data_IF_318630059935
#
_entry.id   IF_318630059935
#
_cell.length_a   1.000
_cell.length_b   1.000
_cell.length_c   1.000
_cell.angle_alpha   90.00
_cell.angle_beta   90.00
_cell.angle_gamma   90.00
#
_symmetry.space_group_name_H-M   'P 1'
#
loop_
_entity.id
_entity.type
_entity.pdbx_description
1 polymer ?
#
# COMPACT_ATOMS: atom_id res chain seq x y z
N UNK A 1 17.33 2.19 -25.67
CA UNK A 1 16.52 3.41 -25.89
C UNK A 1 15.44 3.62 -25.43
N UNK A 2 15.47 4.78 -24.40
CA UNK A 2 13.87 5.57 -23.77
C UNK A 2 13.63 6.07 -25.22
N UNK A 3 12.06 5.61 -25.63
CA UNK A 3 10.85 6.05 -26.24
C UNK A 3 10.34 7.44 -25.37
N UNK A 4 10.49 8.20 -26.21
CA UNK A 4 9.54 9.55 -25.64
C UNK A 4 8.38 10.11 -26.35
N UNK A 5 7.21 10.54 -25.66
CA UNK A 5 5.67 10.64 -25.62
C UNK A 5 5.87 11.93 -25.69
N UNK A 6 5.04 12.91 -26.38
CA UNK A 6 4.77 14.33 -25.95
C UNK A 6 3.55 14.65 -25.17
N UNK A 7 3.37 15.77 -24.59
CA UNK A 7 1.81 16.05 -23.85
C UNK A 7 0.86 15.60 -25.12
N UNK A 8 0.93 16.64 -26.41
CA UNK A 8 -0.51 16.27 -27.03
C UNK A 8 -0.61 14.77 -28.11
N UNK A 9 0.75 14.25 -28.57
CA UNK A 9 0.97 12.93 -28.68
C UNK A 9 -0.25 12.17 -27.60
N UNK A 10 0.31 12.41 -26.32
CA UNK A 10 -0.55 11.46 -25.26
C UNK A 10 -1.97 11.94 -25.03
N UNK A 11 -2.44 12.93 -24.86
CA UNK A 11 -3.52 13.24 -24.50
C UNK A 11 -4.78 13.03 -25.75
N UNK A 12 -3.70 12.85 -27.22
CA UNK A 12 -4.64 12.48 -28.69
C UNK A 12 -5.02 10.98 -28.45
N UNK A 13 -4.26 10.51 -27.69
CA UNK A 13 -4.67 9.02 -27.45
C UNK A 13 -4.41 8.45 -26.48
N UNK A 14 -4.72 8.92 -25.48
CA UNK A 14 -5.19 8.66 -24.36
C UNK A 14 -5.75 7.16 -23.65
N UNK A 15 -7.30 7.19 -24.39
CA UNK A 15 -7.83 6.12 -24.25
C UNK A 15 -7.53 4.68 -24.83
N UNK A 16 -6.22 5.16 -26.10
CA UNK A 16 -5.62 3.63 -26.33
C UNK A 16 -4.25 3.36 -26.01
N UNK A 17 -3.94 3.87 -24.31
CA UNK A 17 -3.10 3.71 -24.41
C UNK A 17 -2.87 3.44 -22.53
N UNK A 18 -2.36 2.46 -22.23
CA UNK A 18 -1.78 2.22 -21.54
C UNK A 18 -1.33 2.98 -20.38
N UNK A 19 -1.87 4.53 -19.34
CA UNK A 19 -0.77 5.02 -18.49
C UNK A 19 -0.56 4.43 -17.66
N UNK A 20 0.58 5.00 -17.01
CA UNK A 20 1.23 4.25 -15.78
C UNK A 20 2.15 5.43 -15.18
N UNK A 21 1.68 5.41 -13.73
CA UNK A 21 1.94 6.54 -12.71
C UNK A 21 3.24 6.15 -12.32
N UNK A 22 4.34 6.57 -12.36
CA UNK A 22 5.61 5.92 -11.44
C UNK A 22 5.86 6.01 -10.10
N UNK A 23 5.55 7.45 -9.92
CA UNK A 23 5.34 7.73 -8.29
C UNK A 23 4.70 7.02 -7.37
N UNK A 24 5.30 6.99 -6.49
CA UNK A 24 4.75 6.05 -4.62
C UNK A 24 3.59 6.36 -4.54
N UNK A 25 3.02 5.59 -4.29
CA UNK A 25 1.15 5.40 -4.06
C UNK A 25 0.39 6.91 -3.27
N UNK A 26 1.62 7.59 -2.27
CA UNK A 26 0.85 8.66 -2.05
C UNK A 26 0.72 9.99 -2.79
N UNK A 27 1.98 10.13 -3.83
CA UNK A 27 1.62 11.34 -4.80
C UNK A 27 0.68 10.66 -5.60
N UNK A 28 0.66 9.80 -6.07
CA UNK A 28 -0.53 9.21 -6.61
C UNK A 28 -1.73 9.24 -6.61
N UNK A 29 -1.80 9.57 -5.12
CA UNK A 29 -3.43 9.21 -4.74
C UNK A 29 -3.86 10.82 -4.28
N UNK A 30 -3.24 11.30 -4.66
CA UNK A 30 -2.94 13.14 -4.28
C UNK A 30 -3.79 13.17 -5.99
N UNK A 31 -3.05 13.24 -6.87
CA UNK A 31 -3.39 13.19 -8.67
C UNK A 31 -2.43 12.63 -9.60
N UNK A 32 -3.39 11.87 -10.23
CA UNK A 32 -2.54 11.04 -11.49
C UNK A 32 -3.68 11.69 -12.81
N UNK A 33 -2.80 11.14 -13.94
CA UNK A 33 -3.51 11.50 -14.94
C UNK A 33 -4.33 10.34 -15.48
N UNK A 34 -5.86 10.55 -15.79
CA UNK A 34 -7.15 9.77 -16.17
C UNK A 34 -7.03 8.64 -16.56
N UNK A 35 -7.67 7.52 -15.79
CA UNK A 35 -6.92 5.89 -16.06
C UNK A 35 -5.80 5.80 -16.01
N UNK A 36 -4.69 6.37 -15.32
CA UNK A 36 -3.51 5.75 -15.03
C UNK A 36 -3.43 5.00 -13.63
N UNK A 37 -2.81 3.55 -13.94
CA UNK A 37 -2.27 2.54 -13.18
C UNK A 37 -0.97 3.20 -12.16
N UNK A 38 -0.83 2.54 -11.23
CA UNK A 38 0.34 3.11 -10.55
C UNK A 38 1.04 1.80 -9.99
N UNK A 39 2.15 1.78 -10.91
CA UNK A 39 3.44 0.77 -10.57
C UNK A 39 5.01 1.89 -10.02
N UNK A 40 5.93 1.09 -9.69
CA UNK A 40 6.84 1.87 -9.47
C UNK A 40 8.17 0.85 -9.47
N UNK A 41 9.27 0.97 -10.34
CA UNK A 41 10.60 0.02 -10.89
C UNK A 41 10.84 -0.87 -9.56
N UNK A 42 10.75 -0.39 -8.42
CA UNK A 42 10.96 -1.59 -7.22
C UNK A 42 9.70 -2.69 -6.94
N UNK A 43 8.68 -2.60 -7.73
CA UNK A 43 7.24 -3.57 -7.50
C UNK A 43 8.61 -4.63 -8.39
N UNK A 44 8.16 -6.08 -7.65
CA UNK A 44 8.29 -7.25 -8.24
C UNK A 44 7.98 -8.04 -9.79
N UNK A 45 8.50 -8.41 -10.53
CA UNK A 45 8.30 -8.69 -11.89
C UNK A 45 6.77 -9.36 -11.77
N UNK A 46 6.14 -10.33 -10.62
CA UNK A 46 5.39 -11.08 -10.74
C UNK A 46 4.45 -9.74 -10.34
N UNK A 47 4.09 -9.24 -9.55
CA UNK A 47 3.21 -7.94 -9.41
C UNK A 47 3.47 -7.07 -11.06
N UNK A 48 4.35 -6.33 -11.47
CA UNK A 48 4.28 -5.59 -12.87
C UNK A 48 3.54 -6.31 -13.96
N UNK A 49 3.88 -7.77 -14.02
CA UNK A 49 2.65 -9.18 -14.95
C UNK A 49 1.52 -9.26 -14.39
N UNK A 50 1.24 -9.25 -12.68
CA UNK A 50 0.12 -8.88 -12.54
C UNK A 50 -1.02 -8.10 -13.37
N UNK A 51 -0.36 -6.44 -13.03
CA UNK A 51 -1.61 -4.98 -13.17
C UNK A 51 -1.66 -5.16 -14.93
N UNK A 52 -0.28 -5.35 -15.57
CA UNK A 52 0.37 -4.99 -16.83
C UNK A 52 -0.12 -6.54 -17.37
N UNK A 53 -1.17 -7.43 -17.72
CA UNK A 53 -1.11 -8.48 -18.26
C UNK A 53 -0.74 -8.81 -19.96
N UNK A 54 -1.44 -7.79 -20.38
CA UNK A 54 -1.34 -7.73 -21.91
C UNK A 54 0.14 -7.22 -22.41
N UNK A 55 0.85 -8.08 -22.82
CA UNK A 55 2.49 -7.60 -23.23
C UNK A 55 2.57 -7.30 -24.76
N UNK A 56 1.66 -6.59 -25.09
CA UNK A 56 1.63 -6.49 -26.65
C UNK A 56 0.32 -4.37 -26.44
N UNK A 57 0.95 -4.18 -24.98
CA UNK A 57 0.02 -3.11 -24.24
C UNK A 57 0.66 -2.20 -25.05
N UNK A 58 0.03 -0.64 -25.39
CA UNK A 58 1.19 0.29 -25.93
C UNK A 58 0.92 1.18 -24.27
N UNK A 59 2.41 1.54 -23.62
CA UNK A 59 2.72 1.70 -22.33
C UNK A 59 2.84 2.79 -22.31
N UNK A 60 2.86 4.07 -21.63
CA UNK A 60 3.00 5.39 -21.33
C UNK A 60 3.30 5.22 -19.71
N UNK A 61 5.23 5.35 -19.22
CA UNK A 61 4.73 5.90 -17.85
C UNK A 61 5.42 7.51 -17.59
N UNK A 62 5.11 7.82 -16.78
CA UNK A 62 5.22 8.57 -16.05
C UNK A 62 5.48 9.26 -14.86
N UNK A 63 5.77 10.31 -14.90
CA UNK A 63 6.15 11.20 -12.90
C UNK A 63 6.07 12.59 -12.93
N UNK A 64 6.80 13.01 -11.81
CA UNK A 64 6.48 14.31 -11.40
C UNK A 64 6.27 15.41 -12.71
N UNK A 65 8.10 15.56 -12.88
CA UNK A 65 8.40 16.33 -13.96
C UNK A 65 9.54 16.02 -14.70
N UNK A 66 10.50 16.78 -16.02
CA UNK A 66 11.55 16.47 -16.38
C UNK A 66 12.62 16.05 -15.95
N UNK A 67 12.79 16.40 -15.05
CA UNK A 67 13.90 15.88 -14.00
C UNK A 67 13.44 14.74 -13.00
N UNK A 68 12.36 14.12 -12.48
CA UNK A 68 12.39 13.00 -12.05
C UNK A 68 12.51 11.81 -12.93
N UNK A 69 13.25 11.03 -12.46
CA UNK A 69 13.58 9.64 -13.05
C UNK A 69 12.87 8.58 -13.08
N UNK A 70 11.63 8.67 -12.22
CA UNK A 70 11.02 7.24 -11.95
C UNK A 70 10.42 6.97 -13.14
N UNK A 71 9.68 7.68 -14.06
CA UNK A 71 8.98 7.30 -14.93
C UNK A 71 10.31 6.57 -15.75
N UNK A 72 10.53 7.24 -16.73
CA UNK A 72 12.37 6.01 -17.45
C UNK A 72 12.53 5.13 -16.68
N UNK A 73 12.74 4.74 -15.14
CA UNK A 73 13.25 4.12 -14.34
C UNK A 73 12.36 2.90 -14.63
N UNK A 74 11.02 2.75 -14.80
CA UNK A 74 10.22 1.85 -14.77
C UNK A 74 9.65 1.04 -16.03
N UNK A 75 10.21 1.85 -17.09
CA UNK A 75 10.52 1.99 -18.33
C UNK A 75 11.35 0.94 -19.27
N UNK A 76 12.57 0.48 -17.96
CA UNK A 76 13.37 -0.27 -18.18
C UNK A 76 13.26 -1.63 -17.57
N UNK A 77 12.29 -2.18 -16.43
CA UNK A 77 12.29 -3.06 -15.79
C UNK A 77 11.02 -3.80 -16.72
N UNK A 78 10.14 -3.06 -17.03
CA UNK A 78 8.74 -3.25 -17.91
C UNK A 78 9.31 -3.58 -19.59
N UNK A 79 10.78 -3.45 -20.28
CA UNK A 79 11.22 -3.48 -21.50
C UNK A 79 12.11 -5.02 -21.05
N UNK A 80 12.22 -5.02 -20.23
CA UNK A 80 12.54 -6.47 -20.13
C UNK A 80 12.10 -7.57 -19.75
N UNK A 81 11.07 -7.31 -19.23
CA UNK A 81 9.84 -8.03 -18.80
C UNK A 81 9.16 -8.79 -20.28
N UNK A 82 9.60 -7.95 -21.05
CA UNK A 82 8.93 -8.21 -23.14
C UNK A 82 7.93 -7.44 -23.11
N UNK A 83 7.61 -6.19 -22.78
CA UNK A 83 6.68 -5.23 -23.21
C UNK A 83 7.37 -4.60 -24.42
N UNK A 84 7.13 -4.67 -25.90
CA UNK A 84 7.49 -4.08 -26.54
C UNK A 84 6.91 -2.63 -26.72
N UNK A 85 6.27 -2.23 -26.46
CA UNK A 85 5.43 -0.39 -26.67
C UNK A 85 5.76 0.35 -25.53
N UNK A 86 6.59 0.44 -25.10
CA UNK A 86 6.76 1.60 -23.48
C UNK A 86 7.50 2.47 -23.82
N UNK A 87 6.86 3.66 -24.17
CA UNK A 87 7.67 5.12 -23.72
C UNK A 87 7.19 5.43 -22.62
N UNK A 88 8.07 6.98 -22.38
CA UNK A 88 8.18 7.60 -21.39
C UNK A 88 7.06 9.18 -21.57
N UNK A 89 6.20 9.94 -20.75
CA UNK A 89 5.83 11.38 -20.66
C UNK A 89 6.92 11.91 -19.89
N UNK A 90 7.86 12.40 -20.21
CA UNK A 90 9.07 13.07 -19.49
C UNK A 90 8.61 14.07 -18.98
N UNK A 91 7.76 14.94 -19.66
CA UNK A 91 7.69 16.16 -19.04
C UNK A 91 6.65 15.94 -17.43
N UNK A 92 5.86 14.98 -17.40
CA UNK A 92 5.49 14.71 -16.03
C UNK A 92 4.14 15.59 -15.64
N UNK A 93 3.35 14.83 -14.90
CA UNK A 93 1.91 15.11 -14.76
C UNK A 93 1.99 16.73 -14.34
N UNK A 94 3.03 17.35 -13.89
CA UNK A 94 3.32 19.17 -13.52
C UNK A 94 2.93 19.60 -14.83
N UNK A 95 3.66 19.48 -15.98
CA UNK A 95 3.51 19.88 -17.31
C UNK A 95 1.54 19.81 -17.58
N UNK A 96 0.94 18.33 -17.32
CA UNK A 96 -0.04 18.40 -17.65
C UNK A 96 -1.04 19.17 -16.98
N UNK A 97 -1.30 19.08 -15.63
CA UNK A 97 -1.50 19.92 -14.82
C UNK A 97 -1.41 21.58 -15.27
N UNK A 98 0.01 21.66 -15.71
CA UNK A 98 0.20 23.54 -16.07
C UNK A 98 -0.62 23.61 -17.26
N UNK A 99 -0.55 22.72 -18.07
CA UNK A 99 -1.59 22.96 -19.36
C UNK A 99 -2.95 22.94 -19.02
N UNK A 100 -3.41 22.96 -17.82
CA UNK A 100 -5.23 22.65 -17.63
C UNK A 100 -5.64 21.25 -17.38
N UNK A 101 -5.21 20.45 -17.97
CA UNK A 101 -5.75 19.04 -18.36
C UNK A 101 -6.07 18.44 -17.34
N UNK A 102 -7.32 17.67 -17.38
CA UNK A 102 -7.83 17.04 -16.12
C UNK A 102 -7.06 15.96 -15.49
N UNK A 103 -7.09 16.01 -14.51
CA UNK A 103 -6.42 14.78 -13.50
C UNK A 103 -7.62 14.08 -12.48
N UNK A 104 -6.95 12.78 -12.34
CA UNK A 104 -7.79 11.77 -11.53
C UNK A 104 -7.60 12.15 -10.20
N UNK A 105 -8.44 12.08 -8.93
CA UNK A 105 -8.07 11.79 -7.87
C UNK A 105 -8.95 10.67 -7.39
N UNK A 106 -8.47 9.74 -6.25
CA UNK A 106 -9.47 8.61 -5.95
C UNK A 106 -10.28 9.22 -5.19
N UNK A 107 -10.96 9.18 -5.42
CA UNK A 107 -12.64 9.38 -4.50
C UNK A 107 -12.33 7.93 -3.66
N UNK A 108 -12.61 8.62 -2.45
CA UNK A 108 -12.79 7.62 -1.30
C UNK A 108 -13.40 6.18 -1.34
N UNK A 109 -12.70 5.25 -0.97
CA UNK A 109 -13.55 3.64 -1.53
C UNK A 109 -14.27 3.45 -0.30
N UNK A 110 -15.37 2.68 -0.32
CA UNK A 110 -16.03 1.73 0.60
C UNK A 110 -15.39 0.40 0.42
N UNK A 111 -15.54 -0.25 1.47
CA UNK A 111 -14.75 -1.37 1.31
C UNK A 111 -15.65 -2.33 2.29
N UNK A 112 -16.38 -3.57 2.26
CA UNK A 112 -16.73 -4.57 3.13
C UNK A 112 -15.47 -5.23 3.12
N UNK A 113 -15.97 -5.40 4.97
CA UNK A 113 -15.21 -6.26 5.73
C UNK A 113 -14.66 -7.81 5.18
N UNK A 114 -15.63 -8.11 4.21
CA UNK A 114 -15.48 -9.19 3.84
C UNK A 114 -14.03 -9.61 2.60
N UNK A 115 -14.00 -8.28 2.15
CA UNK A 115 -12.77 -8.03 0.99
C UNK A 115 -11.80 -7.91 1.21
N UNK A 116 -11.53 -8.10 2.72
CA UNK A 116 -10.57 -7.94 3.22
C UNK A 116 -9.97 -8.81 4.53
N UNK A 117 -10.97 -10.29 4.17
CA UNK A 117 -10.43 -11.01 5.10
C UNK A 117 -9.28 -12.31 4.98
N UNK A 118 -8.72 -11.79 6.03
CA UNK A 118 -7.67 -13.31 6.28
C UNK A 118 -8.06 -14.51 6.39
N UNK A 119 -8.97 -14.86 7.40
CA UNK A 119 -9.25 -15.68 7.41
C UNK A 119 -10.92 -15.57 8.77
N UNK A 120 -11.31 -16.34 9.31
CA UNK A 120 -12.82 -15.74 10.21
C UNK A 120 -12.41 -14.76 11.07
N UNK A 121 -11.29 -14.50 11.06
CA UNK A 121 -10.59 -13.73 12.79
C UNK A 121 -10.03 -12.64 12.31
N UNK A 122 -9.63 -12.70 11.49
CA UNK A 122 -8.81 -11.52 11.12
C UNK A 122 -9.13 -10.71 9.56
N UNK A 123 -9.08 -9.63 9.54
CA UNK A 123 -8.97 -8.82 8.30
C UNK A 123 -7.97 -7.66 8.46
N UNK A 124 -7.54 -7.88 6.89
CA UNK A 124 -6.21 -6.64 6.45
C UNK A 124 -6.41 -6.01 5.60
N UNK A 125 -6.49 -4.34 5.35
CA UNK A 125 -6.13 -2.99 4.61
C UNK A 125 -5.08 -3.06 4.60
N UNK A 126 -4.91 -3.03 3.13
CA UNK A 126 -3.30 -2.59 2.84
C UNK A 126 -3.88 -1.29 1.53
N UNK A 127 -3.33 0.07 2.40
CA UNK A 127 -3.80 1.19 1.97
C UNK A 127 -2.84 1.46 0.48
N UNK A 128 -1.92 0.82 0.29
CA UNK A 128 -1.45 1.36 -1.30
C UNK A 128 -2.33 0.19 -2.31
N UNK A 129 -2.72 -1.05 -1.62
CA UNK A 129 -3.24 -1.65 -3.26
C UNK A 129 -4.68 -1.15 -2.96
N UNK A 130 -5.59 -0.88 -2.28
CA UNK A 130 -6.89 -0.31 -1.85
C UNK A 130 -7.40 0.51 -2.48
N UNK A 131 -6.44 2.13 -1.99
CA UNK A 131 -7.20 3.20 -1.71
C UNK A 131 -5.97 4.32 -1.73
N UNK A 132 -4.84 4.01 -2.12
CA UNK A 132 -3.39 4.58 -2.92
C UNK A 132 -2.61 5.49 -1.65
N UNK A 133 -3.47 4.70 -0.46
CA UNK A 133 -2.71 5.82 1.05
C UNK A 133 -1.78 5.11 1.69
N UNK A 134 -0.69 5.53 2.12
CA UNK A 134 0.21 4.77 3.02
C UNK A 134 0.15 4.51 4.39
N UNK A 135 -1.38 3.64 4.75
CA UNK A 135 -1.54 3.01 5.78
C UNK A 135 -1.60 1.54 5.85
N UNK A 136 -1.33 0.68 6.66
CA UNK A 136 -2.42 -0.35 6.92
C UNK A 136 -2.87 -0.63 8.19
N UNK A 137 -4.14 -1.81 8.01
CA UNK A 137 -4.57 -1.59 9.34
C UNK A 137 -5.41 -3.21 9.29
N UNK A 138 -5.15 -3.26 10.45
CA UNK A 138 -5.92 -5.23 11.12
C UNK A 138 -6.72 -4.78 11.90
N UNK A 139 -7.72 -5.57 11.60
CA UNK A 139 -8.71 -5.56 12.35
C UNK A 139 -8.81 -7.34 13.07
N UNK A 140 -8.88 -7.39 14.57
CA UNK A 140 -8.13 -8.84 14.38
C UNK A 140 -9.16 -9.16 16.19
N UNK A 141 -9.88 -10.39 15.90
CA UNK A 141 -10.77 -10.78 16.95
C UNK A 141 -10.16 -12.24 17.05
N UNK A 142 -9.59 -11.67 18.31
CA UNK A 142 -8.94 -13.43 19.34
C UNK A 142 -10.03 -13.78 20.24
N UNK A 143 -9.58 -15.01 20.28
CA UNK A 143 -10.55 -15.86 21.45
C UNK A 143 -9.58 -15.80 22.65
N UNK A 144 -10.31 -15.99 23.49
CA UNK A 144 -9.89 -16.10 24.91
C UNK A 144 -8.98 -17.01 25.06
N UNK A 145 -7.98 -16.76 25.80
CA UNK A 145 -6.56 -17.31 25.62
C UNK A 145 -5.55 -17.45 24.55
N UNK A 146 -5.82 -17.43 23.38
CA UNK A 146 -5.19 -16.85 22.27
C UNK A 146 -4.58 -15.65 22.15
N UNK A 147 -3.38 -15.76 21.26
CA UNK A 147 -2.71 -14.84 21.12
C UNK A 147 -1.64 -14.69 19.64
N UNK A 148 -1.40 -13.34 19.40
CA UNK A 148 -0.87 -12.64 18.41
C UNK A 148 0.47 -12.68 18.80
N UNK A 149 1.64 -13.58 18.05
CA UNK A 149 2.94 -13.83 18.57
C UNK A 149 3.60 -12.98 18.29
N UNK A 150 5.04 -12.65 19.14
CA UNK A 150 5.75 -11.68 18.93
C UNK A 150 5.91 -11.24 17.75
N UNK A 151 6.24 -10.16 17.35
CA UNK A 151 6.84 -9.86 15.94
C UNK A 151 7.44 -8.09 16.07
N UNK A 152 7.82 -7.95 15.11
CA UNK A 152 8.45 -6.36 14.67
C UNK A 152 8.38 -6.06 13.37
N UNK A 153 8.32 -4.83 13.31
CA UNK A 153 8.27 -3.86 12.32
C UNK A 153 8.97 -2.97 11.84
N UNK A 154 9.52 -2.57 10.66
CA UNK A 154 10.32 -1.24 10.62
C UNK A 154 9.82 -0.09 10.92
N UNK A 155 8.82 0.30 11.32
CA UNK A 155 7.57 1.64 11.35
C UNK A 155 6.85 1.32 12.48
N UNK A 156 6.08 2.15 13.20
CA UNK A 156 4.94 2.46 14.33
C UNK A 156 3.56 1.56 14.43
N UNK A 157 3.66 1.01 15.12
CA UNK A 157 2.27 0.39 15.22
C UNK A 157 1.12 1.39 16.44
N UNK A 158 0.00 1.18 16.32
CA UNK A 158 -0.90 1.54 17.13
C UNK A 158 -2.34 0.71 16.92
N UNK A 159 -2.24 0.26 18.35
CA UNK A 159 -3.35 -0.82 18.72
C UNK A 159 -4.27 0.27 19.62
N UNK A 160 -5.84 0.11 19.25
CA UNK A 160 -7.04 0.27 19.61
C UNK A 160 -7.78 -0.62 20.18
N UNK A 161 -7.88 -1.22 21.28
CA UNK A 161 -8.93 -1.82 21.94
C UNK A 161 -10.23 -1.65 21.68
N UNK A 162 -11.26 -2.50 21.63
CA UNK A 162 -12.76 -2.23 21.38
C UNK A 162 -13.53 -2.98 22.16
N UNK A 163 -12.94 -4.15 22.27
CA UNK A 163 -13.89 -5.12 22.75
C UNK A 163 -13.21 -6.06 23.84
N UNK A 164 -13.14 -6.40 25.39
CA UNK A 164 -12.59 -7.84 25.78
C UNK A 164 -11.55 -6.84 26.93
N UNK A 165 -10.52 -8.03 27.07
CA UNK A 165 -9.19 -7.27 27.96
C UNK A 165 -7.78 -8.34 27.49
N UNK A 166 -6.92 -7.55 27.02
CA UNK A 166 -5.92 -8.06 26.56
C UNK A 166 -4.29 -7.90 27.45
N UNK A 167 -3.51 -8.44 27.01
CA UNK A 167 -2.11 -8.24 27.72
C UNK A 167 -1.21 -7.85 26.55
N UNK A 168 -0.45 -7.21 26.74
CA UNK A 168 0.20 -6.33 25.55
C UNK A 168 2.01 -6.99 25.82
N UNK A 169 2.76 -7.53 25.01
CA UNK A 169 4.41 -7.64 25.56
C UNK A 169 4.89 -6.00 24.11
N UNK A 170 5.57 -5.18 24.93
CA UNK A 170 5.97 -4.12 24.07
C UNK A 170 7.95 -3.98 24.64
N UNK A 171 7.92 -4.78 24.00
CA UNK A 171 9.95 -4.71 24.30
C UNK A 171 9.99 -5.54 25.70
N UNK A 172 10.27 -5.06 26.55
CA UNK A 172 10.51 -5.53 28.42
C UNK A 172 9.23 -5.45 29.02
N UNK A 173 8.15 -4.26 28.54
CA UNK A 173 6.95 -4.06 29.30
C UNK A 173 6.05 -4.88 28.97
N UNK A 174 5.17 -5.18 30.26
CA UNK A 174 3.99 -5.98 29.92
C UNK A 174 2.79 -5.08 30.73
N UNK A 175 1.64 -5.00 29.05
CA UNK A 175 0.59 -4.10 30.05
C UNK A 175 -0.51 -4.61 29.65
N UNK A 176 -1.41 -4.09 30.36
CA UNK A 176 -2.71 -4.50 30.58
C UNK A 176 -3.53 -3.68 29.75
N UNK A 177 -4.69 -3.75 28.60
CA UNK A 177 -5.32 -2.61 28.49
C UNK A 177 -6.79 -3.14 28.47
N UNK A 178 -7.70 -2.08 28.59
CA UNK A 178 -9.22 -2.76 28.65
C UNK A 178 -10.16 -1.78 27.32
N UNK A 179 -10.91 -1.69 26.85
CA UNK A 179 -11.80 -1.32 25.84
C UNK A 179 -11.75 -0.09 26.25
N UNK A 180 -11.62 0.68 24.75
CA UNK A 180 -11.42 2.96 24.93
C UNK A 180 -9.41 2.89 24.78
N UNK A 181 -8.69 1.99 25.35
CA UNK A 181 -7.69 2.36 25.65
C UNK A 181 -6.76 2.11 24.31
N UNK A 182 -5.73 2.57 24.37
CA UNK A 182 -4.63 2.42 23.09
C UNK A 182 -3.18 2.22 23.47
N UNK A 183 -2.52 1.76 22.59
CA UNK A 183 -0.86 1.27 22.94
C UNK A 183 -0.22 1.85 21.28
N UNK A 184 0.57 2.67 21.53
CA UNK A 184 1.59 2.71 20.90
C UNK A 184 2.90 1.97 21.17
N UNK A 185 3.39 1.37 19.80
CA UNK A 185 4.59 0.92 19.80
C UNK A 185 5.78 1.08 19.04
N UNK A 186 7.08 1.46 18.92
CA UNK A 186 7.97 1.99 18.30
C UNK A 186 8.21 1.27 17.27
N UNK A 187 8.84 1.98 16.13
CA UNK A 187 9.52 1.16 15.38
C UNK A 187 10.46 0.00 15.85
N UNK A 188 11.06 -1.32 15.28
CA UNK A 188 11.86 -2.38 15.54
C UNK A 188 11.55 -2.85 17.37
N UNK A 189 10.23 -2.49 17.72
CA UNK A 189 10.43 -2.59 19.07
C UNK A 189 9.52 -4.28 18.92
N UNK A 190 9.91 -4.78 19.63
CA UNK A 190 9.23 -6.75 19.60
C UNK A 190 7.77 -6.55 20.68
N UNK A 191 6.91 -7.15 20.05
CA UNK A 191 5.23 -6.95 20.46
C UNK A 191 4.69 -8.07 19.67
N UNK A 192 3.26 -8.42 20.75
CA UNK A 192 2.09 -9.19 20.32
C UNK A 192 1.27 -9.10 22.07
N UNK A 193 0.23 -9.54 21.12
CA UNK A 193 -0.45 -9.96 22.71
C UNK A 193 -1.48 -11.10 22.93
N UNK A 194 -1.63 -10.69 23.92
CA UNK A 194 -2.93 -12.31 23.98
C UNK A 194 -4.15 -12.04 24.89
N UNK A 195 -5.61 -11.99 24.56
CA UNK A 195 -6.60 -12.00 25.12
C UNK A 195 -6.47 -12.94 26.45
N UNK A 196 -6.57 -12.36 27.63
CA UNK A 196 -6.56 -12.46 29.39
C UNK A 196 -8.14 -12.56 29.51
N UNK A 197 -9.11 -12.02 29.08
CA UNK A 197 -10.57 -11.81 29.52
C UNK A 197 -11.00 -13.46 29.12
N UNK A 198 -12.08 -13.39 29.02
CA UNK A 198 -13.48 -14.53 28.93
C UNK A 198 -14.25 -14.27 27.33
N UNK A 199 -14.72 -12.91 27.14
CA UNK A 199 -14.64 -13.19 26.09
C UNK A 199 -13.54 -12.27 24.85
N UNK A 200 -14.16 -12.90 23.71
CA UNK A 200 -12.99 -12.08 22.18
C UNK A 200 -13.00 -11.08 22.31
N UNK A 201 -11.46 -10.84 21.99
CA UNK A 201 -11.16 -9.83 22.20
C UNK A 201 -10.96 -9.00 20.56
N UNK A 202 -11.41 -7.69 20.92
CA UNK A 202 -11.47 -6.94 19.22
C UNK A 202 -10.36 -5.85 19.69
N UNK A 203 -9.88 -5.68 18.16
CA UNK A 203 -8.31 -5.06 18.47
C UNK A 203 -8.51 -4.46 16.64
N UNK A 204 -8.62 -2.99 16.84
CA UNK A 204 -7.96 -2.29 15.70
C UNK A 204 -6.47 -2.28 16.11
N UNK A 205 -5.71 -2.40 14.36
CA UNK A 205 -4.34 -2.02 14.89
C UNK A 205 -3.96 -1.09 13.36
N UNK A 206 -2.74 -0.18 13.39
CA UNK A 206 -3.00 0.79 12.32
C UNK A 206 -1.39 0.83 11.89
N UNK A 207 -0.89 1.00 10.82
CA UNK A 207 0.57 0.40 10.89
C UNK A 207 0.57 1.81 9.81
N UNK A 208 2.22 2.50 9.96
CA UNK A 208 2.81 3.54 9.17
C UNK A 208 3.04 3.38 7.72
N UNK A 209 2.52 2.55 6.85
CA UNK A 209 2.94 1.99 5.59
C UNK A 209 1.69 1.44 5.17
N UNK A 210 1.35 1.51 3.74
CA UNK A 210 0.17 1.14 3.41
C UNK A 210 0.52 0.19 2.65
N UNK A 211 1.38 -1.00 2.53
CA UNK A 211 1.57 -2.15 2.70
C UNK A 211 2.89 -2.92 3.99
N UNK A 212 1.74 -3.97 4.27
CA UNK A 212 2.45 -4.64 5.37
C UNK A 212 3.70 -5.28 5.16
N UNK A 213 4.99 -4.78 6.61
CA UNK A 213 5.57 -5.68 6.91
C UNK A 213 5.98 -6.06 8.34
N UNK A 214 6.27 -7.41 8.12
CA UNK A 214 6.56 -7.92 9.69
C UNK A 214 7.29 -9.28 9.73
N UNK A 215 8.00 -9.11 10.86
CA UNK A 215 8.83 -10.55 10.94
C UNK A 215 8.36 -10.74 12.56
N UNK A 216 8.36 -12.46 12.58
CA UNK A 216 7.77 -13.23 13.45
C UNK A 216 8.81 -13.06 14.43
N UNK A 217 9.11 -13.26 15.64
CA UNK A 217 10.04 -13.61 16.19
C UNK A 217 9.96 -15.15 16.98
N UNK A 218 8.94 -16.38 16.58
CA UNK A 218 8.40 -17.56 16.75
C UNK A 218 8.35 -17.65 18.27
N UNK A 219 7.64 -17.05 19.28
CA UNK A 219 7.39 -17.25 20.38
C UNK A 219 6.30 -15.83 21.05
N UNK A 220 5.32 -16.79 21.76
CA UNK A 220 4.30 -16.01 22.44
C UNK A 220 4.44 -14.52 23.20
N UNK A 221 3.75 -13.38 23.03
CA UNK A 221 3.76 -12.84 24.26
C UNK A 221 3.47 -13.23 25.39
N UNK A 222 4.18 -12.70 26.41
CA UNK A 222 4.11 -12.87 28.29
C UNK A 222 2.30 -12.31 28.74
#
# INVERSE_FOLDING_TARGET
MTSFITRDELRSALDSLTVVDALPPAPYGDRHLPGALNLVAEDSDEHLAGVLPDKAARIVTYSTDADCRRGPDLAAPLKALGYSDVRTYREGIEDWVGAGLPVERPNGVTLDLADLALNATAWLFEGHRRAGVDISMFIVRTLPGRAVELHVHPYAETFLLLEGRGRWTRGEEVIELAPEQMIVVPPNTPHGFRNVGDVPLLVVSVHERGTLRQTFLGRDPA
#
